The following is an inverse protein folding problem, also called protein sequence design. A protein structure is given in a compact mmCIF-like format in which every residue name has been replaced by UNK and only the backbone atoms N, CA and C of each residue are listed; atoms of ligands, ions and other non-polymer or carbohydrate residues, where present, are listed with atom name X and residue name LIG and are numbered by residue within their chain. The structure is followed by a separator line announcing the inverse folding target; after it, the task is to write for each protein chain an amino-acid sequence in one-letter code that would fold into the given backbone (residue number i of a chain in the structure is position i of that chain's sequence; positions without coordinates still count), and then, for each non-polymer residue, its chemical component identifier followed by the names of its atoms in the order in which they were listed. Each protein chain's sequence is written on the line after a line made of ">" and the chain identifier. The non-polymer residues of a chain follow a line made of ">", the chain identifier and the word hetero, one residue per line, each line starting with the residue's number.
data_IF_972018304643
#
_entry.id   IF_972018304643
#
_cell.length_a   1.000
_cell.length_b   1.000
_cell.length_c   1.000
_cell.angle_alpha   90.00
_cell.angle_beta   90.00
_cell.angle_gamma   90.00
#
_symmetry.space_group_name_H-M   'P 1'
#
loop_
_entity.id
_entity.type
_entity.pdbx_description
1 polymer ?
#
# COMPACT_ATOMS: atom_id res chain seq x y z
N UNK A 1 -7.93 26.53 -16.58
CA UNK A 1 -7.28 26.53 -15.12
C UNK A 1 -6.51 25.46 -15.11
N UNK A 2 -5.22 25.87 -14.38
CA UNK A 2 -3.88 24.83 -14.14
C UNK A 2 -4.29 24.21 -13.26
N UNK A 3 -3.99 22.69 -13.66
CA UNK A 3 -4.63 21.57 -12.11
C UNK A 3 -3.53 21.87 -10.66
N UNK A 4 -3.56 21.37 -9.99
CA UNK A 4 -3.13 21.11 -9.03
C UNK A 4 -2.03 19.99 -8.81
N UNK A 5 -0.93 20.06 -8.40
CA UNK A 5 -0.32 19.27 -8.35
C UNK A 5 0.17 17.60 -8.38
N UNK A 6 -0.85 17.95 -7.32
CA UNK A 6 -1.40 15.80 -6.84
C UNK A 6 -2.17 15.72 -8.26
N UNK A 7 -3.17 16.21 -8.57
CA UNK A 7 -3.62 15.95 -9.60
C UNK A 7 -2.79 15.47 -11.00
N UNK A 8 -1.73 15.86 -11.00
CA UNK A 8 -0.47 15.75 -12.34
C UNK A 8 0.39 14.93 -11.90
N UNK A 9 0.77 14.95 -10.65
CA UNK A 9 1.02 13.65 -10.09
C UNK A 9 0.43 12.23 -10.00
N UNK A 10 -1.05 12.40 -9.53
CA UNK A 10 -2.12 11.28 -9.84
C UNK A 10 -2.27 10.64 -11.11
N UNK A 11 -1.68 11.63 -12.23
CA UNK A 11 -2.17 11.46 -13.80
C UNK A 11 -0.85 10.83 -13.95
N UNK A 12 0.54 10.99 -13.71
CA UNK A 12 1.58 10.44 -14.35
C UNK A 12 1.47 9.07 -13.40
N UNK A 13 0.84 8.84 -12.42
CA UNK A 13 0.91 8.09 -11.67
C UNK A 13 0.64 6.81 -12.45
N UNK A 14 -1.38 7.68 -12.96
CA UNK A 14 -1.93 6.37 -13.99
C UNK A 14 -1.00 6.48 -15.45
N UNK A 15 -0.11 7.20 -15.82
CA UNK A 15 0.58 7.21 -17.10
C UNK A 15 1.35 5.59 -17.63
N UNK A 16 2.21 5.61 -15.88
CA UNK A 16 3.22 4.91 -15.69
C UNK A 16 2.85 3.38 -15.50
N UNK A 17 1.80 3.16 -14.86
CA UNK A 17 0.84 1.85 -14.32
C UNK A 17 0.47 2.00 -15.71
N UNK A 18 -0.17 2.42 -16.85
CA UNK A 18 -0.82 2.09 -17.73
C UNK A 18 0.26 1.16 -18.65
N UNK A 19 1.45 2.40 -19.01
CA UNK A 19 2.51 2.02 -19.90
C UNK A 19 3.10 0.74 -19.48
N UNK A 20 3.33 0.18 -17.94
CA UNK A 20 4.37 -0.56 -17.45
C UNK A 20 3.78 -1.92 -17.00
N UNK A 21 2.56 -2.19 -16.62
CA UNK A 21 1.49 -3.40 -15.85
C UNK A 21 0.20 -3.28 -16.73
N UNK A 22 -0.66 -2.52 -17.42
CA UNK A 22 -1.60 -2.68 -17.16
C UNK A 22 -1.74 -2.62 -19.09
N UNK A 23 -2.03 -3.87 -18.95
CA UNK A 23 -2.29 -4.58 -20.95
C UNK A 23 -2.89 -5.71 -21.06
N UNK A 24 -3.58 -5.76 -21.83
CA UNK A 24 -4.17 -7.15 -21.87
C UNK A 24 -2.82 -8.68 -22.12
N UNK A 25 -3.55 -9.30 -21.00
CA UNK A 25 -2.74 -10.77 -20.80
C UNK A 25 -2.64 -11.35 -22.48
N UNK A 26 -1.33 -12.04 -22.54
CA UNK A 26 -1.13 -12.88 -23.67
C UNK A 26 -0.66 -14.61 -23.04
N UNK A 27 -1.29 -15.48 -23.87
CA UNK A 27 -1.21 -16.98 -24.23
C UNK A 27 0.51 -17.21 -24.20
N UNK A 28 0.58 -18.56 -24.10
CA UNK A 28 2.05 -18.79 -24.41
C UNK A 28 2.53 -18.61 -25.82
N UNK A 29 1.52 -18.58 -26.26
CA UNK A 29 1.84 -18.02 -28.24
C UNK A 29 1.70 -16.80 -28.53
N UNK A 30 1.43 -15.46 -27.35
CA UNK A 30 1.92 -14.33 -27.83
C UNK A 30 0.63 -13.92 -27.97
N UNK A 31 -0.82 -14.84 -28.14
CA UNK A 31 -2.38 -14.14 -28.77
C UNK A 31 -2.56 -13.72 -27.30
N UNK A 32 -3.79 -13.21 -27.70
CA UNK A 32 -4.42 -11.93 -26.20
C UNK A 32 -5.70 -13.30 -25.44
N UNK A 33 -5.39 -12.83 -24.26
CA UNK A 33 -6.64 -13.33 -23.86
C UNK A 33 -7.83 -13.30 -23.23
N UNK A 34 -8.92 -13.74 -24.02
CA UNK A 34 -10.02 -13.24 -23.66
C UNK A 34 -11.10 -13.69 -22.47
N UNK A 35 -11.96 -13.25 -21.93
CA UNK A 35 -13.30 -13.84 -21.59
C UNK A 35 -14.51 -13.98 -22.90
N UNK A 36 -15.16 -14.81 -22.35
CA UNK A 36 -16.20 -15.17 -23.82
C UNK A 36 -17.62 -15.00 -23.23
N UNK A 37 -17.51 -14.19 -23.46
CA UNK A 37 -19.84 -14.27 -22.72
C UNK A 37 -20.52 -14.53 -24.08
N UNK A 38 -20.85 -16.06 -23.26
CA UNK A 38 -21.25 -17.27 -24.46
C UNK A 38 -23.16 -16.83 -24.64
N UNK A 39 -23.24 -15.80 -23.65
CA UNK A 39 -24.79 -15.34 -23.98
C UNK A 39 -24.89 -14.01 -24.39
N UNK A 40 -24.22 -13.65 -24.61
CA UNK A 40 -24.14 -11.77 -25.45
C UNK A 40 -22.98 -12.35 -26.65
N UNK A 41 -22.34 -13.37 -27.02
CA UNK A 41 -21.61 -13.57 -28.21
C UNK A 41 -20.59 -12.57 -27.78
N UNK A 42 -20.22 -12.66 -27.05
CA UNK A 42 -19.10 -11.03 -26.77
C UNK A 42 -17.71 -11.57 -26.24
N UNK A 43 -16.33 -10.67 -26.71
CA UNK A 43 -15.36 -11.40 -26.65
C UNK A 43 -14.68 -9.71 -25.64
N UNK A 44 -13.93 -10.01 -24.21
CA UNK A 44 -13.61 -8.54 -24.03
C UNK A 44 -12.13 -9.29 -23.33
N UNK A 45 -10.78 -8.67 -23.70
CA UNK A 45 -9.54 -9.01 -23.31
C UNK A 45 -9.22 -8.88 -21.91
N UNK A 46 -8.53 -9.59 -21.33
CA UNK A 46 -8.57 -10.63 -19.79
C UNK A 46 -7.34 -9.00 -19.49
N UNK A 47 -7.32 -7.93 -18.76
CA UNK A 47 -6.41 -7.33 -18.53
C UNK A 47 -5.34 -7.71 -17.38
N UNK A 48 -3.73 -7.27 -17.49
CA UNK A 48 -2.98 -8.04 -16.39
C UNK A 48 -3.62 -7.89 -14.86
N UNK A 49 -4.59 -6.68 -14.66
CA UNK A 49 -5.47 -6.96 -13.16
C UNK A 49 -6.14 -7.59 -13.06
N UNK A 50 -7.02 -7.85 -14.03
CA UNK A 50 -8.26 -8.79 -14.53
C UNK A 50 -7.98 -10.34 -13.67
N UNK A 51 -9.27 -10.97 -13.11
CA UNK A 51 -8.91 -12.42 -12.92
C UNK A 51 -9.80 -12.92 -14.36
N UNK A 52 -8.96 -13.56 -15.16
CA UNK A 52 -9.48 -14.12 -16.42
C UNK A 52 -10.68 -14.66 -16.31
N UNK A 53 -11.10 -15.23 -15.79
CA UNK A 53 -12.15 -16.55 -15.21
C UNK A 53 -12.88 -15.44 -14.57
N UNK A 54 -12.99 -14.46 -13.92
CA UNK A 54 -14.06 -13.53 -14.10
C UNK A 54 -15.11 -12.81 -14.86
N UNK A 55 -15.99 -12.89 -15.09
CA UNK A 55 -16.79 -11.90 -16.02
C UNK A 55 -16.59 -10.45 -15.60
N UNK A 56 -17.08 -10.32 -14.25
CA UNK A 56 -17.10 -8.91 -13.59
C UNK A 56 -15.30 -8.33 -13.56
N UNK A 57 -14.94 -9.10 -13.29
CA UNK A 57 -13.21 -8.69 -13.46
C UNK A 57 -12.66 -7.92 -14.48
N UNK A 58 -12.79 -8.89 -15.59
CA UNK A 58 -12.63 -8.86 -16.88
C UNK A 58 -13.26 -7.65 -17.32
N UNK A 59 -14.31 -7.31 -17.60
CA UNK A 59 -15.23 -6.11 -17.67
C UNK A 59 -14.58 -4.78 -17.15
N UNK A 60 -14.75 -4.95 -15.82
CA UNK A 60 -14.44 -3.84 -14.93
C UNK A 60 -12.95 -3.29 -15.72
N UNK A 61 -11.94 -4.40 -15.62
CA UNK A 61 -10.56 -3.95 -16.04
C UNK A 61 -10.44 -3.50 -17.20
N UNK A 62 -11.34 -4.00 -18.27
CA UNK A 62 -11.19 -3.58 -19.73
C UNK A 62 -11.35 -1.89 -19.58
N UNK A 63 -12.73 -1.74 -18.82
CA UNK A 63 -13.40 -0.36 -18.89
C UNK A 63 -12.57 0.51 -18.33
N UNK A 64 -12.07 0.24 -16.73
CA UNK A 64 -11.08 1.16 -16.02
C UNK A 64 -9.81 1.31 -17.01
N UNK A 65 -9.63 0.19 -17.94
CA UNK A 65 -8.15 0.72 -18.56
C UNK A 65 -8.32 1.54 -19.85
N UNK A 66 -9.41 1.76 -20.53
CA UNK A 66 -9.76 2.37 -21.07
C UNK A 66 -10.16 3.84 -20.95
N UNK A 67 -10.64 4.24 -19.36
CA UNK A 67 -10.97 5.44 -18.70
C UNK A 67 -10.11 6.40 -18.56
N UNK A 68 -8.82 5.15 -18.03
CA UNK A 68 -7.43 6.05 -17.67
C UNK A 68 -7.04 6.76 -18.92
N UNK A 69 -7.28 6.49 -20.17
CA UNK A 69 -7.20 7.61 -21.31
C UNK A 69 -5.71 7.02 -22.16
N UNK A 70 -5.03 6.16 -21.00
CA UNK A 70 -3.01 5.40 -21.68
C UNK A 70 -3.06 4.97 -22.40
N UNK A 71 -1.94 4.76 -22.81
CA UNK A 71 -1.78 3.63 -23.59
C UNK A 71 -1.44 2.51 -22.97
N UNK A 72 -2.26 1.59 -23.52
CA UNK A 72 -1.64 0.30 -22.61
C UNK A 72 -0.55 -0.33 -22.46
N UNK A 73 -0.01 -1.23 -21.55
CA UNK A 73 1.01 -1.96 -21.80
C UNK A 73 1.61 -3.01 -23.05
N UNK A 74 1.84 -2.89 -24.29
CA UNK A 74 1.77 -4.16 -25.08
C UNK A 74 2.49 -5.75 -24.71
N UNK A 75 3.17 -5.28 -23.51
CA UNK A 75 3.46 -6.75 -23.13
C UNK A 75 3.69 -7.01 -21.90
N UNK A 76 1.97 -6.68 -21.32
CA UNK A 76 2.51 -6.80 -19.23
C UNK A 76 2.83 -8.21 -18.69
N UNK A 77 3.67 -7.70 -17.66
CA UNK A 77 4.34 -8.55 -16.90
C UNK A 77 3.62 -8.86 -16.33
N UNK A 78 4.04 -10.10 -15.33
CA UNK A 78 3.23 -11.12 -15.10
C UNK A 78 4.08 -11.59 -13.47
N UNK A 79 3.31 -11.89 -12.74
CA UNK A 79 3.58 -12.44 -10.84
C UNK A 79 4.25 -11.46 -10.60
N UNK A 80 5.69 -12.38 -10.06
CA UNK A 80 5.83 -11.22 -9.23
C UNK A 80 6.87 -9.87 -9.56
N UNK A 81 7.51 -9.70 -11.17
CA UNK A 81 7.01 -8.56 -11.99
C UNK A 81 6.85 -7.57 -11.86
N UNK A 82 4.87 -7.59 -12.18
CA UNK A 82 4.18 -6.13 -12.07
C UNK A 82 4.19 -6.00 -10.69
N UNK A 83 4.16 -7.06 -9.85
CA UNK A 83 4.22 -6.91 -8.41
C UNK A 83 5.16 -5.97 -7.89
N UNK A 84 6.22 -5.83 -8.33
CA UNK A 84 7.50 -5.12 -7.76
C UNK A 84 7.73 -3.73 -8.88
N UNK A 85 7.31 -3.92 -10.04
CA UNK A 85 6.94 -2.70 -10.73
C UNK A 85 5.89 -1.56 -9.99
N UNK A 86 4.42 -2.73 -9.57
CA UNK A 86 3.56 -1.62 -8.74
C UNK A 86 3.90 -1.23 -7.43
N UNK A 87 4.59 -1.82 -6.59
CA UNK A 87 5.31 -1.44 -5.29
C UNK A 87 6.33 0.23 -5.71
N UNK A 88 7.22 -0.08 -7.04
CA UNK A 88 8.16 1.18 -7.52
C UNK A 88 7.03 2.05 -7.70
N UNK A 89 5.76 2.20 -8.46
CA UNK A 89 5.45 3.15 -8.99
C UNK A 89 4.81 4.13 -7.85
N UNK A 90 3.88 2.91 -6.91
CA UNK A 90 3.39 3.41 -5.70
C UNK A 90 4.53 4.44 -5.05
N UNK A 91 5.39 3.58 -4.74
CA UNK A 91 6.41 4.76 -4.19
C UNK A 91 6.93 5.66 -4.49
N UNK A 92 7.22 5.73 -5.32
CA UNK A 92 7.64 6.93 -6.47
C UNK A 92 6.46 8.19 -6.41
N UNK A 93 5.36 7.74 -6.37
CA UNK A 93 4.09 8.72 -6.40
C UNK A 93 4.02 9.20 -5.12
N UNK A 94 4.53 8.46 -3.83
CA UNK A 94 3.91 8.80 -2.31
C UNK A 94 5.30 9.31 -1.96
N UNK A 95 6.19 8.95 -2.36
CA UNK A 95 7.73 10.04 -2.01
C UNK A 95 7.83 11.54 -2.58
N UNK A 96 7.15 11.86 -3.70
CA UNK A 96 7.16 12.80 -4.31
C UNK A 96 6.04 13.82 -3.73
N UNK A 97 4.67 13.08 -3.62
CA UNK A 97 3.46 13.74 -3.40
C UNK A 97 4.12 13.87 -1.28
N UNK A 98 4.10 13.35 -0.77
CA UNK A 98 3.99 13.68 0.52
C UNK A 98 5.22 14.58 0.85
N UNK A 99 6.59 14.70 0.02
CA UNK A 99 7.71 15.73 0.30
C UNK A 99 7.15 17.05 -0.12
N UNK A 100 5.88 17.02 -0.81
CA UNK A 100 5.71 18.65 -1.15
C UNK A 100 4.47 18.95 -0.05
N UNK A 101 3.89 17.75 0.74
CA UNK A 101 3.12 18.11 2.29
C UNK A 101 4.38 18.77 3.50
N UNK A 102 5.58 19.11 3.14
CA UNK A 102 6.66 19.20 4.30
C UNK A 102 6.27 20.80 5.44
N UNK A 103 5.62 21.46 4.97
CA UNK A 103 5.15 22.32 5.68
C UNK A 103 3.98 22.59 6.62
N UNK A 104 3.30 21.23 6.45
CA UNK A 104 2.16 20.65 7.68
C UNK A 104 2.65 19.00 8.39
N UNK A 105 3.47 18.62 7.72
CA UNK A 105 4.37 17.54 8.46
C UNK A 105 5.74 17.50 8.68
N UNK A 106 6.70 18.67 8.85
CA UNK A 106 7.68 18.59 9.38
C UNK A 106 8.96 17.49 10.11
N UNK A 107 9.82 17.39 9.33
CA UNK A 107 10.50 16.50 9.90
C UNK A 107 11.83 15.79 8.53
N UNK A 108 13.07 14.61 8.93
CA UNK A 108 13.22 13.88 7.95
C UNK A 108 12.79 12.60 8.31
N UNK A 109 12.28 12.72 6.62
CA UNK A 109 11.12 11.40 6.09
C UNK A 109 11.81 10.68 4.66
N UNK A 110 11.88 9.18 5.28
CA UNK A 110 12.24 8.06 4.46
C UNK A 110 11.30 7.48 4.18
N UNK A 111 11.24 7.18 2.42
CA UNK A 111 10.40 6.29 2.03
C UNK A 111 11.22 5.11 1.43
N UNK A 112 11.52 3.77 1.77
CA UNK A 112 11.79 2.46 1.52
C UNK A 112 11.22 1.29 0.79
N UNK A 113 11.76 0.66 0.03
CA UNK A 113 10.77 -0.36 -0.37
C UNK A 113 11.73 -1.71 -0.34
N UNK A 114 11.42 -2.68 0.05
CA UNK A 114 11.75 -3.94 0.46
C UNK A 114 13.08 -4.12 1.51
N UNK A 115 12.69 -3.68 2.33
CA UNK A 115 14.22 -3.65 2.80
C UNK A 115 14.56 -5.32 3.82
N UNK A 116 14.64 -6.13 3.22
CA UNK A 116 15.43 -7.63 3.70
C UNK A 116 16.22 -7.65 4.84
N UNK A 117 17.24 -6.94 4.97
CA UNK A 117 17.99 -6.87 6.57
C UNK A 117 17.25 -6.63 7.76
N UNK A 118 17.30 -7.57 8.35
CA UNK A 118 16.58 -7.46 9.81
C UNK A 118 15.43 -6.78 9.63
N UNK A 119 14.72 -6.80 8.19
CA UNK A 119 12.87 -6.57 8.09
C UNK A 119 12.83 -5.30 9.35
N UNK A 120 11.46 -4.69 9.62
CA UNK A 120 11.15 -4.22 10.87
C UNK A 120 12.34 -4.04 11.79
N UNK A 121 12.82 -5.09 12.41
CA UNK A 121 13.58 -4.85 13.57
C UNK A 121 14.73 -3.46 13.56
N UNK A 122 14.94 -3.44 12.47
CA UNK A 122 15.74 -2.25 12.46
C UNK A 122 15.43 -0.30 12.91
N UNK A 123 14.31 -0.49 13.12
CA UNK A 123 13.11 0.94 13.75
C UNK A 123 13.22 0.63 15.22
N UNK A 124 12.86 1.61 16.03
CA UNK A 124 12.65 2.10 16.97
C UNK A 124 11.75 0.83 17.94
N UNK A 125 10.59 0.86 17.17
CA UNK A 125 9.45 -0.07 17.50
C UNK A 125 9.20 -1.22 17.69
N UNK A 126 10.64 -2.05 16.81
CA UNK A 126 10.94 -3.38 16.49
C UNK A 126 12.24 -3.94 16.71
N UNK A 127 13.49 -3.23 17.22
CA UNK A 127 14.27 -3.45 17.99
C UNK A 127 14.39 -4.78 18.64
N UNK A 128 13.71 -4.72 19.38
CA UNK A 128 13.67 -6.31 20.31
C UNK A 128 13.50 -7.64 19.39
N UNK A 129 12.85 -7.40 18.12
CA UNK A 129 12.88 -8.62 17.19
C UNK A 129 14.23 -8.87 16.91
N UNK A 130 14.69 -8.22 16.95
CA UNK A 130 16.19 -8.38 16.19
C UNK A 130 16.99 -9.50 17.52
N UNK A 131 16.78 -9.41 18.37
CA UNK A 131 17.68 -9.54 19.99
C UNK A 131 16.71 -10.99 19.83
N UNK A 132 15.52 -10.80 19.54
CA UNK A 132 14.82 -11.78 19.75
C UNK A 132 14.88 -13.32 18.13
N UNK A 133 15.36 -12.58 17.22
CA UNK A 133 15.40 -13.40 15.85
C UNK A 133 17.56 -14.00 16.40
N UNK A 134 18.04 -13.26 16.86
CA UNK A 134 19.72 -13.40 17.01
C UNK A 134 19.39 -14.79 18.13
N UNK A 135 19.12 -14.27 19.45
CA UNK A 135 18.42 -15.64 20.10
C UNK A 135 18.05 -16.90 19.98
N UNK A 136 16.76 -17.12 18.89
CA UNK A 136 16.06 -17.79 18.38
C UNK A 136 17.50 -19.01 17.45
N UNK A 137 17.76 -18.22 16.63
CA UNK A 137 19.08 -18.84 16.20
C UNK A 137 19.97 -19.85 16.75
N UNK A 138 20.43 -19.40 17.85
CA UNK A 138 21.22 -20.35 18.80
C UNK A 138 20.13 -21.36 19.27
N UNK A 139 18.80 -21.17 19.22
CA UNK A 139 17.94 -22.49 19.85
C UNK A 139 16.85 -22.70 18.70
N UNK A 140 17.42 -24.10 17.69
CA UNK A 140 16.90 -23.94 16.64
C UNK A 140 15.13 -24.95 16.75
N UNK A 141 14.98 -25.47 18.45
CA UNK A 141 14.19 -26.41 18.78
C UNK A 141 12.90 -25.22 18.66
N UNK A 142 13.21 -23.74 19.40
CA UNK A 142 12.04 -23.05 19.89
C UNK A 142 12.06 -22.34 18.47
N UNK A 143 12.72 -21.87 17.59
CA UNK A 143 12.56 -20.95 16.46
C UNK A 143 11.54 -21.97 15.54
N UNK A 144 11.11 -23.62 15.52
CA UNK A 144 10.67 -24.45 15.35
C UNK A 144 8.75 -24.30 15.92
N UNK A 145 8.58 -23.76 16.95
CA UNK A 145 7.58 -24.02 17.84
C UNK A 145 7.05 -22.56 17.73
N UNK A 146 7.93 -21.73 17.95
CA UNK A 146 7.29 -20.16 17.87
C UNK A 146 7.01 -19.63 16.50
N UNK A 147 7.28 -19.90 14.95
CA UNK A 147 7.51 -19.67 14.20
C UNK A 147 8.46 -18.64 13.56
N UNK A 148 8.54 -18.10 12.36
CA UNK A 148 9.08 -16.86 12.13
C UNK A 148 8.80 -16.14 11.88
N UNK A 149 7.42 -16.02 11.43
CA UNK A 149 6.20 -14.90 11.40
C UNK A 149 6.39 -13.50 11.97
N UNK A 150 7.37 -13.16 12.62
CA UNK A 150 7.50 -12.07 13.89
C UNK A 150 8.38 -10.85 12.61
N UNK A 151 9.33 -11.31 12.33
CA UNK A 151 10.11 -10.36 11.18
C UNK A 151 8.93 -10.35 9.92
N UNK A 152 8.62 -9.39 9.78
CA UNK A 152 8.05 -8.84 8.61
C UNK A 152 9.09 -8.11 7.80
N UNK A 153 8.51 -7.79 6.25
CA UNK A 153 9.04 -6.83 5.23
C UNK A 153 8.22 -6.15 4.72
N UNK A 154 7.85 -5.30 4.93
CA UNK A 154 6.39 -4.72 4.29
C UNK A 154 7.02 -4.35 2.87
N UNK A 155 5.98 -4.02 1.91
CA UNK A 155 6.19 -3.55 0.47
C UNK A 155 7.00 -2.48 0.70
N UNK A 156 6.42 -0.99 1.08
CA UNK A 156 7.03 -0.16 1.25
C UNK A 156 7.05 0.15 3.13
N UNK A 157 7.95 0.92 3.28
CA UNK A 157 7.71 1.74 4.56
C UNK A 157 8.45 3.10 4.59
N UNK A 158 7.37 4.17 5.49
CA UNK A 158 7.81 5.52 5.72
C UNK A 158 8.23 5.45 7.17
N UNK A 159 9.29 5.87 7.17
CA UNK A 159 9.81 6.41 8.64
C UNK A 159 10.54 7.85 8.84
N UNK A 160 10.43 8.27 10.03
CA UNK A 160 10.70 9.44 10.62
C UNK A 160 12.23 9.21 11.37
N UNK A 161 13.25 10.10 11.00
CA UNK A 161 14.19 10.21 11.86
C UNK A 161 14.44 10.68 13.24
N UNK A 162 15.15 10.44 14.27
CA UNK A 162 14.74 11.06 15.54
C UNK A 162 15.09 12.32 15.35
N UNK A 163 15.41 13.34 16.22
CA UNK A 163 14.89 14.54 16.28
C UNK A 163 16.35 15.06 17.21
N UNK A 164 17.25 15.54 16.93
CA UNK A 164 18.69 16.51 17.50
C UNK A 164 18.07 17.75 18.89
N UNK A 165 18.59 17.93 20.20
CA UNK A 165 18.27 18.60 21.04
C UNK A 165 18.11 19.79 20.40
N UNK A 166 19.21 20.05 19.74
CA UNK A 166 19.54 21.63 18.99
C UNK A 166 18.14 21.96 18.19
N UNK A 167 18.07 21.00 17.14
CA UNK A 167 16.41 21.24 16.53
C UNK A 167 15.27 21.87 17.14
N UNK A 168 15.18 20.55 18.49
CA UNK A 168 14.24 20.91 19.39
C UNK A 168 14.38 22.56 20.19
N UNK A 169 15.33 22.35 19.89
CA UNK A 169 15.77 24.33 20.94
C UNK A 169 15.60 25.17 19.94
N UNK A 170 15.37 25.41 18.60
CA UNK A 170 15.91 26.05 17.45
C UNK A 170 15.42 27.79 18.21
N UNK A 171 14.19 27.33 18.53
CA UNK A 171 12.82 28.71 18.43
C UNK A 171 13.47 29.28 20.27
N UNK A 172 12.95 28.07 21.14
CA UNK A 172 13.32 28.40 22.51
C UNK A 172 13.69 27.81 23.24
N UNK A 173 14.34 27.01 23.91
CA UNK A 173 14.57 26.06 25.08
C UNK A 173 13.98 25.46 25.72
N UNK A 174 13.24 24.43 25.15
CA UNK A 174 12.59 23.11 25.58
C UNK A 174 13.21 22.13 26.67
N UNK A 175 14.42 22.02 26.05
CA UNK A 175 15.32 20.45 26.92
C UNK A 175 16.20 20.81 26.88
N UNK A 176 17.10 20.91 28.55
CA UNK A 176 18.47 21.15 28.63
C UNK A 176 18.94 19.41 29.17
N UNK A 177 20.35 19.61 28.78
CA UNK A 177 20.73 18.37 29.53
C UNK A 177 20.77 18.07 31.13
N UNK A 178 20.25 16.84 31.12
CA UNK A 178 20.21 17.22 32.96
C UNK A 178 18.62 17.00 33.75
N UNK A 179 17.45 17.72 32.84
CA UNK A 179 16.28 18.14 33.26
C UNK A 179 15.55 16.37 33.26
N UNK A 180 15.04 16.17 34.13
CA UNK A 180 13.59 15.48 34.75
C UNK A 180 12.48 15.33 33.47
N UNK A 181 12.85 16.26 32.39
CA UNK A 181 11.60 16.15 31.20
C UNK A 181 11.96 15.14 30.45
N UNK A 182 10.82 14.38 29.35
CA UNK A 182 11.29 14.09 28.14
C UNK A 182 12.05 12.50 27.83
N UNK A 183 12.50 12.20 28.98
CA UNK A 183 14.04 11.53 28.90
C UNK A 183 13.10 10.03 28.09
N UNK A 184 12.16 9.60 28.37
CA UNK A 184 11.56 8.42 27.37
C UNK A 184 11.20 8.32 26.14
N UNK A 185 11.35 9.50 25.77
CA UNK A 185 10.78 9.68 24.16
C UNK A 185 11.72 8.97 23.42
N UNK A 186 11.29 8.20 22.44
CA UNK A 186 12.48 7.88 21.33
C UNK A 186 12.47 8.45 19.80
N UNK A 187 11.64 9.77 20.01
CA UNK A 187 11.72 10.90 19.19
C UNK A 187 13.19 11.67 19.09
N UNK A 188 14.01 11.49 20.58
CA UNK A 188 14.87 12.59 20.66
C UNK A 188 16.35 11.51 20.51
N UNK A 189 17.01 12.00 19.84
CA UNK A 189 18.63 11.18 19.36
C UNK A 189 18.95 11.06 21.25
N UNK A 190 19.24 11.71 21.33
CA UNK A 190 19.81 11.77 23.26
C UNK A 190 19.47 10.84 24.39
N UNK A 191 18.11 10.32 23.73
CA UNK A 191 17.69 9.52 24.76
C UNK A 191 17.88 8.15 24.29
N UNK A 192 18.10 7.53 23.61
CA UNK A 192 18.54 6.52 22.81
C UNK A 192 20.75 6.36 22.75
N UNK A 193 20.85 5.38 22.99
CA UNK A 193 22.34 4.78 22.78
C UNK A 193 22.75 4.31 21.53
N UNK A 194 21.32 3.67 20.96
CA UNK A 194 21.96 3.33 19.26
C UNK A 194 20.51 4.16 18.42
N UNK A 195 20.99 5.74 17.96
CA UNK A 195 19.85 6.31 17.50
C UNK A 195 18.93 5.31 15.92
N UNK A 196 17.65 5.03 16.28
CA UNK A 196 16.50 4.48 15.39
C UNK A 196 15.58 5.23 14.55
N UNK A 197 15.36 4.66 13.30
CA UNK A 197 14.18 5.87 12.69
C UNK A 197 12.86 5.41 13.58
N UNK A 198 12.03 6.02 13.78
CA UNK A 198 11.02 5.79 14.11
C UNK A 198 9.99 5.14 12.73
N UNK A 199 9.38 4.01 12.65
CA UNK A 199 8.49 3.45 12.20
C UNK A 199 7.07 4.08 11.68
N UNK A 200 7.01 4.96 10.78
CA UNK A 200 5.52 6.21 10.67
C UNK A 200 4.48 5.26 9.92
N UNK A 201 4.61 4.50 8.91
CA UNK A 201 3.83 3.68 8.20
C UNK A 201 4.74 2.55 7.41
N UNK A 202 3.76 1.62 7.49
CA UNK A 202 3.83 0.09 6.72
C UNK A 202 2.64 -0.24 5.73
N UNK A 203 3.20 -0.22 4.41
CA UNK A 203 2.11 0.23 3.28
C UNK A 203 2.16 -1.64 2.55
N UNK A 204 1.06 -2.22 2.51
CA UNK A 204 1.27 -3.52 1.09
C UNK A 204 0.45 -3.28 0.30
N UNK A 205 1.45 -3.15 -0.74
CA UNK A 205 0.93 -2.70 -2.09
C UNK A 205 0.70 -4.51 -3.12
N UNK A 206 -0.85 -4.45 -3.34
CA UNK A 206 -0.61 -5.76 -4.26
C UNK A 206 -1.45 -5.29 -5.50
N UNK A 207 -1.40 -5.60 -6.68
CA UNK A 207 -1.69 -5.27 -7.91
C UNK A 207 -2.97 -5.63 -7.94
N UNK A 208 -3.39 -6.81 -7.76
CA UNK A 208 -4.74 -7.71 -7.58
C UNK A 208 -4.91 -8.33 -5.66
N UNK A 209 -6.19 -8.57 -5.99
CA UNK A 209 -6.17 -8.85 -4.32
C UNK A 209 -7.03 -10.24 -4.31
N UNK A 210 -6.29 -11.41 -4.08
CA UNK A 210 -6.68 -12.95 -3.91
C UNK A 210 -6.75 -13.14 -2.50
N UNK A 211 -7.72 -13.82 -2.17
CA UNK A 211 -8.11 -14.02 -0.75
C UNK A 211 -6.81 -14.46 0.16
N UNK A 212 -5.64 -15.44 -0.59
CA UNK A 212 -4.45 -15.42 -0.06
C UNK A 212 -3.57 -14.24 0.24
N UNK A 213 -3.85 -13.40 -0.71
CA UNK A 213 -2.77 -12.02 -0.52
C UNK A 213 -3.57 -11.35 0.58
N UNK A 214 -5.13 -11.13 0.37
CA UNK A 214 -5.62 -10.31 1.58
C UNK A 214 -5.37 -11.10 2.72
N UNK A 215 -5.31 -12.05 2.78
CA UNK A 215 -4.93 -13.16 4.39
C UNK A 215 -3.75 -12.66 5.30
N UNK A 216 -2.57 -12.96 4.16
CA UNK A 216 -1.08 -12.58 3.80
C UNK A 216 -1.07 -11.00 4.48
N UNK A 217 -1.72 -9.81 3.93
CA UNK A 217 -1.62 -8.57 4.35
C UNK A 217 -2.02 -8.88 6.06
N UNK A 218 -3.36 -9.22 6.05
CA UNK A 218 -4.05 -8.98 7.56
C UNK A 218 -2.98 -9.64 8.33
N UNK A 219 -2.12 -10.62 8.32
CA UNK A 219 -1.12 -11.49 8.97
C UNK A 219 -0.08 -10.60 9.32
N UNK A 220 0.59 -9.94 8.35
CA UNK A 220 1.58 -9.15 8.02
C UNK A 220 1.08 -7.78 9.40
N UNK A 221 -0.08 -7.07 9.39
CA UNK A 221 -1.09 -6.08 9.58
C UNK A 221 -1.05 -6.61 11.16
N UNK A 222 -1.59 -7.39 11.58
CA UNK A 222 -1.46 -8.05 12.85
C UNK A 222 -0.30 -8.49 13.66
N UNK A 223 0.95 -8.87 13.11
CA UNK A 223 2.28 -8.74 13.64
C UNK A 223 3.03 -7.42 13.98
N UNK A 224 2.61 -6.52 12.79
CA UNK A 224 3.20 -5.37 13.14
C UNK A 224 2.08 -4.67 14.57
N UNK A 225 1.26 -4.90 14.89
CA UNK A 225 0.42 -4.48 16.01
C UNK A 225 0.79 -5.18 17.08
N UNK A 226 0.83 -6.45 17.37
CA UNK A 226 1.19 -7.16 18.33
C UNK A 226 2.43 -7.05 18.88
N UNK A 227 3.55 -6.77 17.94
CA UNK A 227 4.66 -7.06 18.40
C UNK A 227 5.60 -5.69 18.37
N UNK A 228 5.21 -4.61 18.51
CA UNK A 228 5.05 -2.84 18.78
C UNK A 228 5.62 -2.84 20.00
N UNK A 229 6.51 -2.18 20.11
CA UNK A 229 6.76 -1.17 21.31
C UNK A 229 6.16 0.08 21.51
N UNK A 230 5.18 0.85 21.96
CA UNK A 230 4.89 2.36 21.74
C UNK A 230 3.85 2.60 20.99
N UNK A 231 3.87 3.24 19.57
CA UNK A 231 2.70 3.58 18.88
C UNK A 231 2.91 2.99 17.61
N UNK A 232 1.53 2.27 17.50
CA UNK A 232 1.41 1.92 16.31
C UNK A 232 1.74 2.31 15.15
N UNK A 233 2.57 1.88 14.02
CA UNK A 233 2.67 2.78 13.00
C UNK A 233 1.40 2.52 11.93
N UNK A 234 0.97 3.80 11.02
CA UNK A 234 -0.02 4.10 9.99
C UNK A 234 0.17 2.31 9.05
N UNK A 235 -0.92 1.52 9.15
CA UNK A 235 -0.93 0.21 8.37
C UNK A 235 -1.91 0.01 7.73
N UNK A 236 -1.74 0.20 5.76
CA UNK A 236 -1.92 0.14 4.77
C UNK A 236 -1.94 -0.34 4.03
N UNK A 237 -2.98 -0.70 3.16
CA UNK A 237 -2.57 -1.15 1.78
C UNK A 237 -3.21 -0.47 0.28
N UNK A 238 -2.13 -0.81 -0.45
CA UNK A 238 -2.83 -0.06 -1.98
C UNK A 238 -3.10 -1.44 -2.96
N UNK A 239 -4.04 -1.19 -3.87
CA UNK A 239 -4.11 -1.92 -4.59
C UNK A 239 -4.68 -1.29 -6.04
N UNK A 240 -4.76 -2.08 -6.97
CA UNK A 240 -5.54 -1.71 -8.25
C UNK A 240 -6.59 -3.02 -8.78
N UNK A 241 -6.95 -3.75 -7.61
CA UNK A 241 -8.48 -4.64 -8.01
C UNK A 241 -9.27 -3.95 -8.50
N UNK A 242 -9.49 -4.43 -9.89
CA UNK A 242 -11.39 -3.92 -10.14
C UNK A 242 -12.04 -4.57 -9.39
N UNK A 243 -12.40 -5.41 -8.68
CA UNK A 243 -13.79 -6.82 -7.99
C UNK A 243 -13.73 -5.85 -6.58
N UNK A 244 -15.02 -5.35 -6.62
CA UNK A 244 -15.57 -5.05 -5.56
C UNK A 244 -15.18 -5.69 -4.63
N UNK A 245 -16.28 -7.11 -4.75
CA UNK A 245 -15.75 -8.16 -3.75
C UNK A 245 -14.37 -8.40 -3.24
N UNK A 246 -13.80 -8.24 -3.51
CA UNK A 246 -12.53 -8.28 -3.64
C UNK A 246 -11.65 -7.29 -2.66
N UNK A 247 -12.01 -6.07 -3.01
CA UNK A 247 -11.58 -4.68 -2.32
C UNK A 247 -12.67 -4.83 -0.76
N UNK A 248 -13.73 -5.20 -0.71
CA UNK A 248 -13.96 -5.47 0.42
C UNK A 248 -13.18 -6.35 1.31
N UNK A 249 -12.88 -7.86 0.85
CA UNK A 249 -12.59 -8.83 1.14
C UNK A 249 -10.56 -8.48 2.29
N UNK A 250 -10.34 -7.07 1.41
CA UNK A 250 -9.53 -6.25 2.52
C UNK A 250 -9.60 -5.42 3.24
N UNK A 251 -10.85 -4.36 3.01
CA UNK A 251 -11.20 -3.16 3.64
C UNK A 251 -12.34 -3.08 4.22
N UNK A 252 -13.32 -3.83 4.30
CA UNK A 252 -13.89 -4.51 5.54
C UNK A 252 -13.00 -5.22 6.82
N UNK A 253 -12.19 -5.10 7.44
CA UNK A 253 -10.95 -5.25 8.07
C UNK A 253 -11.80 -5.14 9.50
N UNK A 254 -11.23 -6.18 10.36
CA UNK A 254 -11.39 -5.89 11.63
C UNK A 254 -10.63 -4.80 12.54
N UNK A 255 -10.09 -3.92 11.92
CA UNK A 255 -9.19 -2.99 12.47
C UNK A 255 -7.83 -2.96 12.36
N UNK A 256 -7.12 -4.40 11.81
CA UNK A 256 -6.00 -4.53 11.41
C UNK A 256 -4.97 -3.61 10.58
N UNK A 257 -5.91 -3.20 9.25
CA UNK A 257 -5.71 -2.10 8.11
C UNK A 257 -6.31 -1.26 8.64
N UNK A 258 -6.13 0.35 9.06
CA UNK A 258 -5.92 1.27 9.29
C UNK A 258 -7.27 2.19 7.40
N UNK A 259 -6.20 1.64 6.64
CA UNK A 259 -7.58 2.19 4.87
C UNK A 259 -7.10 1.57 3.77
N UNK A 260 -7.80 1.44 2.71
CA UNK A 260 -7.20 0.75 1.52
C UNK A 260 -7.05 1.84 0.58
N UNK A 261 -6.20 1.45 0.13
CA UNK A 261 -6.53 2.79 -1.13
C UNK A 261 -6.45 2.21 -2.35
N UNK A 262 -7.31 2.81 -3.41
CA UNK A 262 -6.85 2.17 -4.84
C UNK A 262 -6.55 3.23 -5.65
N UNK A 263 -5.61 2.53 -6.57
CA UNK A 263 -4.90 3.24 -7.68
C UNK A 263 -5.46 4.09 -8.34
N UNK A 264 -6.88 4.22 -8.71
CA UNK A 264 -7.73 5.00 -9.45
C UNK A 264 -9.03 4.44 -9.17
N UNK A 265 -9.21 5.21 -7.94
CA UNK A 265 -10.91 4.93 -7.12
C UNK A 265 -11.92 5.65 -7.94
N UNK A 266 -11.58 6.96 -8.31
CA UNK A 266 -12.84 7.89 -8.84
C UNK A 266 -12.88 7.20 -10.48
N UNK A 267 -11.95 6.50 -11.12
CA UNK A 267 -12.16 5.92 -12.41
C UNK A 267 -13.08 4.73 -12.15
N UNK A 268 -12.52 4.06 -11.26
CA UNK A 268 -13.33 2.59 -11.14
C UNK A 268 -14.83 2.81 -10.60
N UNK A 269 -15.02 3.54 -9.70
CA UNK A 269 -16.64 4.19 -9.18
C UNK A 269 -17.32 4.18 -10.54
N UNK A 270 -17.09 5.00 -11.24
CA UNK A 270 -18.15 5.82 -12.51
C UNK A 270 -17.79 4.50 -13.78
N UNK A 271 -16.46 3.63 -13.70
CA UNK A 271 -16.86 2.32 -14.32
C UNK A 271 -17.88 1.03 -13.83
N UNK A 272 -17.79 1.10 -12.44
CA UNK A 272 -18.77 0.19 -11.94
C UNK A 272 -20.43 1.01 -11.84
N UNK A 273 -20.46 1.90 -11.43
CA UNK A 273 -21.53 2.31 -11.95
C UNK A 273 -21.92 2.08 -12.87
N UNK A 274 -21.41 2.79 -14.24
CA UNK A 274 -21.88 2.92 -16.12
C UNK A 274 -21.88 0.90 -15.84
N UNK A 275 -21.60 -0.19 -15.64
CA UNK A 275 -21.78 -1.01 -16.03
C UNK A 275 -22.38 -2.10 -15.04
N UNK A 276 -23.23 -1.47 -14.21
CA UNK A 276 -24.86 -1.70 -13.62
C UNK A 276 -25.49 -1.79 -14.14
N UNK A 277 -25.02 0.00 -14.35
CA UNK A 277 -26.67 0.10 -15.50
C UNK A 277 -26.81 -0.31 -16.73
N UNK A 278 -25.73 -0.86 -17.77
CA UNK A 278 -25.44 -1.49 -18.68
C UNK A 278 -26.10 -3.32 -18.36
N UNK A 279 -25.42 -3.56 -17.69
CA UNK A 279 -25.22 -5.02 -17.60
C UNK A 279 -25.26 -5.65 -16.47
N UNK A 280 -26.31 -4.88 -15.13
CA UNK A 280 -25.90 -5.68 -13.78
C UNK A 280 -24.92 -6.21 -13.16
N UNK A 281 -24.21 -5.85 -12.57
CA UNK A 281 -23.19 -6.60 -11.86
C UNK A 281 -23.20 -6.94 -10.48
N UNK A 282 -24.78 -7.35 -10.04
CA UNK A 282 -25.20 -7.37 -8.68
C UNK A 282 -24.66 -6.36 -7.86
N UNK A 283 -24.25 -6.83 -6.51
CA UNK A 283 -24.48 -5.54 -5.47
C UNK A 283 -23.06 -5.16 -5.22
N UNK A 284 -22.71 -5.14 -7.01
CA UNK A 284 -21.34 -4.67 -6.77
C UNK A 284 -21.09 -3.08 -6.53
N UNK A 285 -21.92 -2.42 -7.12
CA UNK A 285 -21.92 -0.99 -6.71
C UNK A 285 -22.42 -0.41 -5.44
N UNK A 286 -23.03 -1.46 -4.72
CA UNK A 286 -23.83 -1.09 -3.66
C UNK A 286 -23.07 -1.39 -2.73
N UNK A 287 -22.17 -2.27 -2.95
CA UNK A 287 -21.01 -2.42 -2.38
C UNK A 287 -19.41 -1.63 -1.95
N UNK A 288 -19.12 -1.37 -3.33
CA UNK A 288 -18.16 -0.56 -3.78
C UNK A 288 -18.69 1.05 -3.19
N UNK A 289 -19.69 1.80 -3.28
CA UNK A 289 -20.39 2.66 -2.38
C UNK A 289 -20.03 2.62 -0.56
N UNK A 290 -20.81 1.75 -0.36
CA UNK A 290 -20.60 1.54 1.07
C UNK A 290 -19.04 1.48 1.28
N UNK A 291 -18.15 1.03 0.80
CA UNK A 291 -16.59 0.92 1.01
C UNK A 291 -15.93 2.18 1.32
N UNK A 292 -16.44 3.23 0.12
CA UNK A 292 -15.86 4.90 0.44
C UNK A 292 -16.82 5.32 1.05
N UNK A 293 -18.64 5.31 1.45
CA UNK A 293 -19.35 6.26 2.44
C UNK A 293 -18.90 5.57 3.73
N UNK A 294 -18.30 4.02 3.78
CA UNK A 294 -17.88 4.04 5.24
C UNK A 294 -16.38 4.11 5.52
N UNK A 295 -15.33 5.04 4.71
CA UNK A 295 -14.19 5.66 4.46
C UNK A 295 -12.82 4.38 4.94
N UNK A 296 -13.49 2.78 4.97
CA UNK A 296 -12.61 1.88 4.27
C UNK A 296 -11.69 2.09 3.21
N UNK A 297 -12.13 2.63 1.63
CA UNK A 297 -11.38 2.62 0.58
C UNK A 297 -11.51 4.41 0.27
N UNK A 298 -10.24 4.45 0.08
CA UNK A 298 -9.90 5.78 -0.63
C UNK A 298 -9.31 5.89 -2.00
N UNK A 299 -8.87 6.81 -2.50
CA UNK A 299 -8.07 6.89 -3.87
C UNK A 299 -6.64 7.02 -2.94
N UNK A 300 -5.71 6.41 -3.92
CA UNK A 300 -4.07 6.85 -3.71
C UNK A 300 -3.70 8.13 -3.47
N UNK A 301 -4.49 9.11 -4.10
CA UNK A 301 -3.91 10.97 -3.52
C UNK A 301 -4.62 11.27 -2.60
N UNK A 302 -5.29 10.54 -1.46
CA UNK A 302 -5.39 10.37 -0.55
C UNK A 302 -4.39 10.67 0.49
N UNK A 303 -3.37 9.25 0.13
CA UNK A 303 -2.77 8.19 1.05
C UNK A 303 -1.89 9.54 1.26
N UNK A 304 -1.18 10.26 0.91
CA UNK A 304 -0.04 11.25 1.18
C UNK A 304 -0.66 12.30 2.28
N UNK A 305 -1.68 12.57 2.68
CA UNK A 305 -2.47 13.52 3.27
C UNK A 305 -2.56 12.87 4.32
N UNK A 306 -3.03 11.52 4.49
CA UNK A 306 -3.28 10.23 5.68
C UNK A 306 -2.22 10.19 6.57
N UNK A 307 -1.17 10.23 5.69
CA UNK A 307 0.34 9.85 6.49
C UNK A 307 0.76 11.06 7.13
N UNK A 308 0.07 12.45 6.89
CA UNK A 308 0.71 13.65 7.44
C UNK A 308 -0.07 13.70 8.50
N UNK A 309 -1.27 13.33 8.98
CA UNK A 309 -1.73 13.02 10.42
C UNK A 309 -1.02 13.14 11.41
#
# INVERSE_FOLDING_TARGET
>A
MKNGLLHDLRSDFHRVISRDILGPKKNGKGGIVYFVDKTLNEKTPAYSCADKDSKASVLIAYRLSQMLGCPACEKPPEGQTAGTLFVNHTAGFLREAFNKLGQIRPGKWKFEIRQFANGIARYEQYEHLGDLDRFLKEYPKLKSALGGDYLITPDIVVSRSQIKNEDVNRKEVLIRRGDKAARLTPLLEANTEKPRDILHASISCKLTMRSDRAQNTRTEALNLIRNRKGRTPCITAVTFEPTPSRLASIAMGTGDIDCTYHGALYELLEVVEELERERGLGDSWELLQSLVEGRRLRDISDLPFDLAI
#
